data_IF_509760910471
#
_entry.id   IF_509760910471
#
_cell.length_a   1.000
_cell.length_b   1.000
_cell.length_c   1.000
_cell.angle_alpha   90.00
_cell.angle_beta   90.00
_cell.angle_gamma   90.00
#
_symmetry.space_group_name_H-M   'P 1'
#
loop_
_entity.id
_entity.type
_entity.pdbx_description
1 polymer ?
#
# COMPACT_ATOMS: atom_id res chain seq x y z
N UNK A 1 -12.81 3.68 -13.27
CA UNK A 1 -12.48 2.84 -12.40
C UNK A 1 -11.06 3.38 -11.87
N UNK A 2 -10.41 3.34 -10.88
CA UNK A 2 -8.68 4.13 -10.99
C UNK A 2 -8.17 3.23 -10.59
N UNK A 3 -7.19 2.77 -11.06
CA UNK A 3 -6.00 2.01 -10.81
C UNK A 3 -5.31 2.70 -10.55
N UNK A 4 -5.00 1.95 -9.12
CA UNK A 4 -3.30 2.95 -8.69
C UNK A 4 -2.60 1.72 -8.49
N UNK A 5 -1.07 1.36 -8.61
CA UNK A 5 -0.40 0.71 -8.10
C UNK A 5 -0.97 -0.70 -8.02
N UNK A 6 -1.89 -1.14 -9.29
CA UNK A 6 -2.06 -2.28 -9.44
C UNK A 6 -3.44 -2.89 -9.05
N UNK A 7 -3.87 -2.11 -8.05
CA UNK A 7 -5.33 -2.37 -7.64
C UNK A 7 -6.25 -1.14 -7.60
N UNK A 8 -7.11 -1.95 -7.83
CA UNK A 8 -8.65 -1.30 -8.23
C UNK A 8 -9.60 -0.51 -7.51
N UNK A 9 -9.32 0.82 -6.95
CA UNK A 9 -9.69 1.49 -5.89
C UNK A 9 -11.21 1.61 -5.97
N UNK A 10 -12.08 1.76 -5.12
CA UNK A 10 -13.54 2.21 -4.89
C UNK A 10 -13.62 3.58 -5.40
N UNK A 11 -14.25 4.39 -6.24
CA UNK A 11 -14.73 5.72 -6.98
C UNK A 11 -15.30 6.13 -5.76
N UNK A 12 -16.45 5.69 -5.08
CA UNK A 12 -16.99 6.31 -4.08
C UNK A 12 -16.86 6.84 -2.75
N UNK A 13 -15.51 6.53 -2.55
CA UNK A 13 -15.17 6.19 -1.12
C UNK A 13 -13.61 7.97 -0.91
N UNK A 14 -14.04 8.55 0.05
CA UNK A 14 -12.82 9.73 0.08
C UNK A 14 -11.59 9.12 -0.25
N UNK A 15 -10.98 9.72 -0.63
CA UNK A 15 -9.23 9.24 -1.82
C UNK A 15 -8.39 8.88 0.08
N UNK A 16 -8.77 9.26 1.26
CA UNK A 16 -7.75 9.01 1.90
C UNK A 16 -8.05 7.70 2.62
N UNK A 17 -9.31 7.09 2.55
CA UNK A 17 -9.95 5.78 2.92
C UNK A 17 -9.57 4.97 1.84
N UNK A 18 -9.82 5.55 0.38
CA UNK A 18 -9.50 4.87 -0.92
C UNK A 18 -8.04 4.17 -0.89
N UNK A 19 -7.27 5.01 -0.76
CA UNK A 19 -5.59 4.38 -0.64
C UNK A 19 -5.26 3.38 0.23
N UNK A 20 -6.08 3.32 1.50
CA UNK A 20 -5.80 2.03 2.12
C UNK A 20 -6.45 0.47 1.98
N UNK A 21 -7.08 0.22 0.52
CA UNK A 21 -7.08 -0.64 -0.07
C UNK A 21 -5.88 -1.25 -0.56
N UNK A 22 -5.02 -0.10 -0.67
CA UNK A 22 -3.34 -0.78 -1.28
C UNK A 22 -2.88 -1.46 0.01
N UNK A 23 -2.06 -2.55 -0.02
CA UNK A 23 -1.33 -3.60 0.63
C UNK A 23 -0.12 -2.20 0.56
N UNK A 24 0.40 -2.06 2.03
CA UNK A 24 1.55 -1.30 2.39
C UNK A 24 1.05 0.14 2.67
N UNK A 25 -0.71 0.22 2.17
CA UNK A 25 -0.63 1.80 2.97
C UNK A 25 -1.58 1.73 3.77
N UNK A 26 -1.65 2.28 4.94
CA UNK A 26 -2.71 2.36 5.96
C UNK A 26 -3.07 3.88 5.92
N UNK A 27 -3.99 4.13 7.12
CA UNK A 27 -4.47 5.94 7.32
C UNK A 27 -3.21 6.84 7.49
N UNK A 28 -2.30 6.30 8.04
CA UNK A 28 -1.02 7.48 8.08
C UNK A 28 -0.55 7.94 6.88
N UNK A 29 -0.08 6.73 6.03
CA UNK A 29 0.63 6.91 4.95
C UNK A 29 -0.45 7.30 4.01
N UNK A 30 -1.56 7.30 4.13
CA UNK A 30 -2.65 7.67 3.36
C UNK A 30 -2.89 9.66 3.43
N UNK A 31 -2.88 9.85 4.51
CA UNK A 31 -2.93 11.19 4.91
C UNK A 31 -1.66 11.92 4.76
N UNK A 32 -0.49 10.91 4.95
CA UNK A 32 1.08 11.65 4.21
C UNK A 32 1.13 11.78 2.68
N UNK A 33 0.24 10.86 2.07
CA UNK A 33 0.92 11.07 0.46
C UNK A 33 0.02 11.99 0.00
N UNK A 34 -1.06 12.19 0.49
CA UNK A 34 -1.88 13.49 0.01
C UNK A 34 -1.48 14.65 0.70
N UNK A 35 -1.04 14.79 1.91
CA UNK A 35 -0.38 15.93 2.18
C UNK A 35 0.86 16.54 1.36
N UNK A 36 1.81 14.90 0.88
CA UNK A 36 2.84 15.50 0.03
C UNK A 36 2.62 15.39 -1.44
N UNK A 37 1.22 15.51 -1.90
CA UNK A 37 0.97 15.42 -3.05
C UNK A 37 0.27 16.56 -3.27
N UNK A 38 -0.32 17.29 -2.56
CA UNK A 38 -1.17 18.96 -2.50
C UNK A 38 -3.05 18.17 -2.63
N UNK A 39 -3.10 17.22 -2.80
CA UNK A 39 -4.27 16.72 -2.68
C UNK A 39 -5.56 16.59 -1.69
N UNK A 40 -6.88 17.35 -1.79
CA UNK A 40 -7.52 17.40 -0.82
C UNK A 40 -7.92 15.92 -0.27
N UNK A 41 -7.98 15.93 1.11
CA UNK A 41 -8.68 14.78 1.68
C UNK A 41 -9.63 14.23 1.60
N UNK A 42 -10.52 15.01 1.47
CA UNK A 42 -12.19 14.85 1.44
C UNK A 42 -12.39 15.06 -0.19
N UNK A 43 -11.83 14.92 -0.69
CA UNK A 43 -12.26 14.26 -2.53
C UNK A 43 -12.71 13.13 -2.46
N UNK A 44 -13.63 12.91 -3.50
CA UNK A 44 -13.75 11.14 -4.02
C UNK A 44 -12.95 10.93 -5.31
N UNK A 45 -12.50 9.66 -4.99
CA UNK A 45 -11.75 9.04 -6.51
C UNK A 45 -12.30 9.36 -7.43
N UNK A 46 -13.71 9.54 -7.62
CA UNK A 46 -14.40 9.33 -9.18
C UNK A 46 -13.90 11.38 -9.53
N UNK A 47 -13.85 11.98 -8.22
CA UNK A 47 -13.54 13.68 -8.66
C UNK A 47 -12.16 13.46 -9.33
N UNK A 48 -10.86 12.68 -8.75
CA UNK A 48 -9.62 13.46 -8.95
C UNK A 48 -9.55 13.20 -10.40
N UNK A 49 -8.76 14.17 -10.27
CA UNK A 49 -8.51 14.63 -12.10
C UNK A 49 -7.30 13.72 -12.32
N UNK A 50 -6.94 13.24 -13.74
CA UNK A 50 -5.60 12.11 -14.09
C UNK A 50 -4.67 12.59 -14.24
N UNK A 51 -4.12 14.27 -13.81
CA UNK A 51 -2.73 14.50 -13.52
C UNK A 51 -2.89 14.22 -11.94
N UNK A 52 -3.49 14.55 -11.21
CA UNK A 52 -3.41 14.00 -9.56
C UNK A 52 -3.40 12.73 -9.71
N UNK A 53 -4.36 11.20 -10.25
CA UNK A 53 -3.58 10.07 -10.18
C UNK A 53 -2.53 9.56 -10.61
N UNK A 54 -1.82 10.51 -11.58
CA UNK A 54 -0.44 10.25 -12.05
C UNK A 54 0.55 11.02 -10.88
N UNK A 55 0.58 11.76 -10.10
CA UNK A 55 0.99 12.05 -9.68
C UNK A 55 0.93 11.39 -7.66
N UNK A 56 -0.44 10.98 -7.51
CA UNK A 56 -0.67 9.84 -6.69
C UNK A 56 0.26 8.53 -6.93
N UNK A 57 0.45 8.22 -8.12
CA UNK A 57 1.30 6.77 -8.42
C UNK A 57 2.80 6.99 -8.60
N UNK A 58 3.20 8.01 -8.83
CA UNK A 58 4.75 8.57 -8.78
C UNK A 58 5.18 8.56 -7.61
N UNK A 59 4.30 9.51 -6.46
CA UNK A 59 4.65 9.11 -5.29
C UNK A 59 4.59 8.14 -4.80
N UNK A 60 3.82 7.62 -4.58
CA UNK A 60 3.49 6.29 -4.07
C UNK A 60 4.39 4.88 -4.99
N UNK A 61 4.54 4.63 -6.05
CA UNK A 61 5.67 3.90 -6.32
C UNK A 61 7.20 4.38 -6.30
N UNK A 62 7.59 5.84 -6.11
CA UNK A 62 8.67 6.12 -5.73
C UNK A 62 9.49 6.19 -4.01
N UNK A 63 8.01 6.54 -3.36
CA UNK A 63 8.50 6.35 -1.65
C UNK A 63 8.05 4.82 -1.07
N UNK A 64 7.38 4.33 -1.73
CA UNK A 64 6.74 2.98 -1.04
C UNK A 64 7.30 1.53 -1.55
N UNK A 65 7.56 0.44 -0.95
CA UNK A 65 7.40 -0.74 -1.45
C UNK A 65 5.74 -1.44 -1.06
N UNK A 66 4.70 -1.38 -1.96
CA UNK A 66 3.49 -1.70 -1.74
C UNK A 66 3.04 -2.92 -2.78
N UNK A 67 1.68 -3.80 -2.08
CA UNK A 67 1.45 -4.89 -3.19
C UNK A 67 2.37 -5.84 -3.51
N UNK A 68 2.59 -6.17 -4.35
CA UNK A 68 3.83 -7.82 -4.70
C UNK A 68 4.84 -7.73 -4.05
N UNK A 69 5.75 -6.43 -4.32
CA UNK A 69 7.20 -6.35 -3.65
C UNK A 69 6.98 -6.58 -2.29
N UNK A 70 6.50 -5.57 -1.72
CA UNK A 70 6.15 -5.59 -0.05
C UNK A 70 5.74 -7.73 0.51
N UNK A 71 4.89 -7.79 -0.35
CA UNK A 71 4.30 -9.30 0.59
C UNK A 71 5.15 -10.15 0.27
N UNK A 72 6.31 -10.23 -1.29
CA UNK A 72 7.44 -11.19 -1.11
C UNK A 72 8.82 -10.53 -0.35
N UNK A 73 8.88 -9.91 0.14
CA UNK A 73 9.81 -9.13 0.96
C UNK A 73 9.62 -10.13 2.14
N UNK A 74 8.28 -9.81 2.51
CA UNK A 74 7.88 -10.13 3.66
C UNK A 74 7.79 -11.59 3.97
N UNK A 75 7.19 -12.66 3.07
CA UNK A 75 7.43 -13.68 2.83
C UNK A 75 8.91 -14.54 2.42
N UNK A 76 10.19 -13.77 2.07
CA UNK A 76 11.02 -13.96 1.95
C UNK A 76 12.17 -13.85 3.42
N UNK A 77 12.23 -12.95 4.16
CA UNK A 77 12.45 -12.60 5.95
C UNK A 77 11.15 -13.72 6.36
N UNK A 78 10.47 -14.04 6.75
CA UNK A 78 9.57 -15.43 7.19
C UNK A 78 10.66 -17.13 7.02
N UNK A 79 10.72 -17.09 5.33
CA UNK A 79 11.72 -18.11 4.91
C UNK A 79 12.93 -17.81 5.62
N UNK A 80 13.49 -16.92 5.60
CA UNK A 80 14.97 -16.59 6.12
C UNK A 80 14.94 -17.00 7.50
N UNK A 81 13.92 -16.85 8.53
CA UNK A 81 14.32 -17.23 9.84
C UNK A 81 13.30 -19.17 10.08
N UNK A 82 12.74 -19.44 8.99
CA UNK A 82 12.81 -20.81 8.98
C UNK A 82 13.52 -21.67 9.15
N UNK A 83 14.40 -21.25 8.05
CA UNK A 83 15.81 -21.89 7.51
C UNK A 83 16.92 -21.61 8.27
N UNK A 84 17.04 -21.08 9.26
CA UNK A 84 18.61 -20.64 10.17
C UNK A 84 17.68 -21.13 11.04
N UNK A 85 16.90 -21.72 11.48
CA UNK A 85 16.61 -22.69 12.73
C UNK A 85 15.75 -21.71 13.94
N UNK A 86 16.00 -20.41 13.97
CA UNK A 86 15.36 -19.29 14.72
C UNK A 86 13.86 -20.09 15.56
N UNK A 87 13.54 -19.72 16.88
CA UNK A 87 12.52 -19.28 17.49
C UNK A 87 11.21 -19.28 16.65
N UNK A 88 11.19 -18.03 16.45
CA UNK A 88 10.29 -17.44 15.46
C UNK A 88 9.99 -18.12 14.54
N UNK A 89 11.27 -18.70 13.70
CA UNK A 89 10.76 -19.62 12.59
C UNK A 89 9.95 -21.17 13.15
N UNK A 90 10.67 -21.67 13.95
CA UNK A 90 9.85 -23.00 14.40
C UNK A 90 8.48 -22.86 14.84
N UNK A 91 8.36 -21.48 15.34
CA UNK A 91 7.07 -21.29 15.57
C UNK A 91 6.38 -21.38 14.13
N UNK A 92 6.55 -19.88 13.46
CA UNK A 92 5.90 -19.88 12.13
C UNK A 92 5.89 -21.35 11.19
N UNK A 93 6.56 -22.48 11.33
CA UNK A 93 6.92 -23.81 10.93
C UNK A 93 5.12 -24.50 11.17
N UNK A 94 5.37 -24.47 12.47
CA UNK A 94 4.45 -25.03 13.17
C UNK A 94 2.62 -24.25 13.35
N UNK A 95 2.59 -22.99 12.58
CA UNK A 95 1.35 -22.13 12.86
C UNK A 95 1.40 -22.13 14.08
N UNK A 96 2.29 -21.55 15.13
CA UNK A 96 1.66 -20.81 16.55
C UNK A 96 2.35 -19.25 16.47
#
# INVERSE_FOLDING_TARGET
MARLAGVDIPRDKRVVIALTYIYGIGRTRSVEILGSTGIDESIRVKDLTDEQLVALRDHIEGTYKVEGDLRREVAADLRRKVEIGSYEGIRHRRGL
#
